data_IF_136981092771
#
_entry.id   IF_136981092771
#
_cell.length_a   1.000
_cell.length_b   1.000
_cell.length_c   1.000
_cell.angle_alpha   90.00
_cell.angle_beta   90.00
_cell.angle_gamma   90.00
#
_symmetry.space_group_name_H-M   'P 1'
#
loop_
_entity.id
_entity.type
_entity.pdbx_description
1 polymer ?
#
# COMPACT_ATOMS: atom_id res chain seq x y z
N UNK A 1 -1.14 9.95 16.58
CA UNK A 1 -1.71 9.44 15.12
C UNK A 1 -3.32 9.46 14.85
N UNK A 2 -3.68 10.21 13.49
CA UNK A 2 -4.49 9.59 12.91
C UNK A 2 -5.45 8.06 13.32
N UNK A 3 -4.69 6.81 13.19
CA UNK A 3 -4.94 5.96 13.58
C UNK A 3 -4.34 5.12 14.76
N UNK A 4 -4.65 5.47 15.77
CA UNK A 4 -3.91 5.00 16.81
C UNK A 4 -3.46 3.57 17.09
N UNK A 5 -4.85 2.28 16.26
CA UNK A 5 -4.42 1.34 17.01
C UNK A 5 -3.58 0.27 15.72
N UNK A 6 -2.79 1.69 14.53
CA UNK A 6 -1.86 0.65 14.14
C UNK A 6 -0.25 1.74 13.69
N UNK A 7 -1.21 2.79 14.12
CA UNK A 7 -0.01 3.78 13.44
C UNK A 7 0.68 4.38 15.08
N UNK A 8 0.26 3.99 15.95
CA UNK A 8 0.60 4.55 17.19
C UNK A 8 2.04 4.01 17.86
N UNK A 9 2.78 4.84 18.23
CA UNK A 9 4.11 4.45 18.89
C UNK A 9 4.33 3.83 19.81
N UNK A 10 5.48 2.98 19.52
CA UNK A 10 6.03 1.54 20.48
C UNK A 10 5.68 1.55 21.77
N UNK A 11 5.78 3.14 22.27
CA UNK A 11 6.00 2.91 23.61
C UNK A 11 4.93 4.07 24.38
N UNK A 12 4.90 4.02 25.57
CA UNK A 12 3.94 5.03 26.58
C UNK A 12 5.23 6.73 25.99
N UNK A 13 4.42 7.46 25.63
CA UNK A 13 4.86 8.63 25.08
C UNK A 13 5.09 9.79 26.67
N UNK A 14 4.05 9.46 27.22
CA UNK A 14 4.02 10.28 28.77
C UNK A 14 5.12 9.96 29.87
N UNK A 15 5.75 8.59 29.33
CA UNK A 15 7.06 7.77 30.10
C UNK A 15 8.02 8.35 30.21
N UNK A 16 9.11 8.50 31.44
CA UNK A 16 10.02 9.31 31.65
C UNK A 16 11.43 8.38 30.62
N UNK A 17 10.76 7.36 30.56
CA UNK A 17 11.88 6.31 30.08
C UNK A 17 11.87 6.63 28.32
N UNK A 18 10.54 7.04 27.98
CA UNK A 18 10.68 7.32 26.36
C UNK A 18 11.17 8.86 26.13
N UNK A 19 10.48 9.98 27.62
CA UNK A 19 11.23 10.84 27.13
C UNK A 19 12.67 10.90 26.91
N UNK A 20 13.20 10.12 27.69
CA UNK A 20 14.78 9.87 28.16
C UNK A 20 15.36 9.31 26.92
N UNK A 21 14.70 8.33 26.64
CA UNK A 21 15.03 7.66 25.40
C UNK A 21 15.26 8.61 23.95
N UNK A 22 14.57 9.67 23.83
CA UNK A 22 14.23 10.97 22.97
C UNK A 22 15.42 11.71 22.88
N UNK A 23 15.61 12.02 24.14
CA UNK A 23 16.40 13.19 24.25
C UNK A 23 18.01 12.65 23.73
N UNK A 24 18.28 11.41 24.74
CA UNK A 24 19.49 10.93 24.47
C UNK A 24 19.59 10.24 22.90
N UNK A 25 18.99 9.63 22.06
CA UNK A 25 19.09 10.17 20.77
C UNK A 25 19.17 11.50 19.81
N UNK A 26 18.40 12.35 20.53
CA UNK A 26 18.60 14.00 20.00
C UNK A 26 19.96 14.05 19.92
N UNK A 27 20.56 14.01 21.54
CA UNK A 27 22.01 14.50 22.03
C UNK A 27 22.71 13.47 20.89
N UNK A 28 22.30 12.37 21.14
CA UNK A 28 23.76 11.79 19.91
C UNK A 28 23.47 11.78 18.14
N UNK A 29 22.68 12.52 17.66
CA UNK A 29 22.38 12.97 16.53
C UNK A 29 23.20 14.34 16.14
N UNK A 30 22.64 15.26 16.98
CA UNK A 30 23.14 16.38 17.77
C UNK A 30 24.74 16.64 16.94
N UNK A 31 25.55 15.31 17.90
CA UNK A 31 27.02 15.11 17.95
C UNK A 31 27.43 14.65 16.94
N UNK A 32 26.14 13.76 15.38
CA UNK A 32 26.75 13.16 14.06
C UNK A 32 26.65 14.16 12.68
N UNK A 33 26.59 15.66 13.38
CA UNK A 33 26.21 16.77 12.38
C UNK A 33 27.62 16.71 11.80
N UNK A 34 27.44 16.64 10.50
CA UNK A 34 29.09 16.87 9.99
C UNK A 34 28.82 18.44 8.82
N UNK A 35 29.29 19.56 8.81
CA UNK A 35 29.64 20.56 8.06
C UNK A 35 29.30 20.27 6.61
N UNK A 36 29.50 19.12 5.92
CA UNK A 36 29.45 18.50 4.69
C UNK A 36 28.22 18.22 4.42
N UNK A 37 27.12 18.16 5.34
CA UNK A 37 25.91 17.13 5.31
C UNK A 37 25.28 17.99 4.72
N UNK A 38 23.79 17.90 3.92
CA UNK A 38 23.17 17.99 3.29
C UNK A 38 22.04 19.03 4.57
N UNK A 39 21.22 20.04 3.80
CA UNK A 39 20.92 20.70 5.23
C UNK A 39 19.59 20.01 5.84
N UNK A 40 18.56 18.52 4.97
CA UNK A 40 18.01 18.35 5.62
C UNK A 40 18.09 16.95 6.07
N UNK A 41 19.66 16.72 5.74
CA UNK A 41 20.24 15.26 6.34
C UNK A 41 19.77 15.23 7.82
N UNK A 42 19.71 16.39 8.76
CA UNK A 42 19.97 15.89 10.41
C UNK A 42 18.41 15.56 10.82
N UNK A 43 17.22 16.48 9.89
CA UNK A 43 15.60 16.14 10.01
C UNK A 43 15.54 14.76 9.68
N UNK A 44 15.87 14.74 8.15
CA UNK A 44 15.75 13.25 7.61
C UNK A 44 16.50 12.02 8.63
N UNK A 45 17.62 11.99 9.26
CA UNK A 45 18.30 10.91 10.26
C UNK A 45 17.36 11.13 11.25
N UNK A 46 17.12 12.03 11.88
CA UNK A 46 15.67 12.28 12.97
C UNK A 46 14.74 11.19 12.82
N UNK A 47 14.23 11.19 11.52
CA UNK A 47 13.14 11.11 11.51
C UNK A 47 12.99 9.43 11.70
N UNK A 48 14.61 9.07 10.53
CA UNK A 48 14.72 7.79 10.39
C UNK A 48 15.24 7.23 11.61
N UNK A 49 15.59 7.53 12.76
CA UNK A 49 15.41 7.13 13.91
C UNK A 49 14.93 7.17 14.80
N UNK A 50 13.59 7.84 14.66
CA UNK A 50 12.47 7.81 15.56
C UNK A 50 11.62 6.20 15.07
N UNK A 51 11.03 6.13 13.54
CA UNK A 51 11.11 5.28 13.16
C UNK A 51 11.65 3.66 13.45
N UNK A 52 13.19 3.55 13.80
CA UNK A 52 13.96 2.56 14.38
C UNK A 52 13.67 2.07 15.43
N UNK A 53 14.00 3.73 16.37
CA UNK A 53 13.36 3.53 17.57
C UNK A 53 11.96 2.53 18.07
N UNK A 54 10.67 3.08 17.20
CA UNK A 54 9.21 2.22 16.98
C UNK A 54 9.16 0.88 16.54
N UNK A 55 10.33 0.66 16.08
CA UNK A 55 10.65 -0.85 15.27
C UNK A 55 9.95 -0.40 14.09
N UNK A 56 10.11 0.68 13.49
CA UNK A 56 9.32 0.43 11.96
C UNK A 56 10.79 0.87 10.91
N UNK A 57 10.81 -0.42 10.09
CA UNK A 57 11.32 0.37 8.57
C UNK A 57 10.36 0.10 7.11
N UNK A 58 9.12 0.09 7.22
CA UNK A 58 8.30 -0.27 6.24
C UNK A 58 7.92 0.62 5.18
N UNK A 59 8.58 1.91 5.63
CA UNK A 59 8.53 2.97 4.55
C UNK A 59 9.25 2.70 3.74
N UNK A 60 10.66 2.01 3.73
CA UNK A 60 11.47 1.94 3.09
C UNK A 60 12.13 0.53 2.54
N UNK A 61 11.31 -0.44 3.58
CA UNK A 61 12.03 -2.11 3.63
C UNK A 61 11.94 -2.59 2.25
N UNK A 62 10.90 -2.18 1.13
CA UNK A 62 11.05 -3.08 0.33
C UNK A 62 11.33 -2.39 -1.30
N UNK A 63 11.95 -0.92 -1.49
CA UNK A 63 12.07 -0.09 -1.93
C UNK A 63 13.56 -0.43 -2.25
N UNK A 64 14.10 0.10 -4.20
CA UNK A 64 13.06 0.32 -5.09
C UNK A 64 12.19 -0.71 -5.66
N UNK A 65 11.21 -0.40 -5.21
CA UNK A 65 10.10 -2.02 -5.91
C UNK A 65 10.59 -2.10 -7.17
N UNK A 66 10.59 -1.31 -8.31
CA UNK A 66 10.89 -1.69 -9.95
C UNK A 66 12.12 -2.60 -9.76
N UNK A 67 13.15 -2.27 -8.99
CA UNK A 67 14.15 -3.20 -9.06
C UNK A 67 14.15 -5.17 -8.60
N UNK A 68 13.64 -4.48 -7.36
CA UNK A 68 12.87 -5.78 -6.13
C UNK A 68 12.04 -6.65 -6.88
N UNK A 69 10.82 -6.41 -5.81
CA UNK A 69 9.27 -6.83 -6.02
C UNK A 69 8.76 -6.93 -6.94
N UNK A 70 8.95 -5.95 -7.91
CA UNK A 70 7.78 -5.72 -8.63
C UNK A 70 8.95 -5.38 -10.85
N UNK A 71 9.68 -5.98 -10.52
CA UNK A 71 11.31 -6.28 -11.62
C UNK A 71 10.69 -6.36 -12.80
N UNK A 72 9.81 -8.20 -12.24
CA UNK A 72 9.45 -8.83 -13.69
C UNK A 72 8.07 -8.30 -14.49
N UNK A 73 7.53 -8.03 -13.75
CA UNK A 73 5.94 -7.46 -13.79
C UNK A 73 6.41 -6.29 -14.74
N UNK A 74 7.33 -5.09 -14.04
CA UNK A 74 7.75 -3.74 -14.55
C UNK A 74 8.32 -4.24 -16.14
N UNK A 75 9.26 -4.63 -15.83
CA UNK A 75 10.12 -5.19 -17.48
C UNK A 75 8.76 -5.78 -18.59
N UNK A 76 7.83 -6.75 -17.67
CA UNK A 76 7.23 -7.10 -18.41
C UNK A 76 5.46 -6.60 -19.21
N UNK A 77 5.19 -5.04 -18.24
CA UNK A 77 3.98 -4.28 -18.85
C UNK A 77 4.15 -3.36 -20.11
N UNK A 78 5.60 -3.31 -20.15
CA UNK A 78 6.30 -2.52 -22.03
C UNK A 78 5.91 -3.53 -23.42
N UNK A 79 5.29 -4.72 -22.52
CA UNK A 79 5.38 -5.69 -23.67
C UNK A 79 3.45 -5.95 -24.02
N UNK A 80 2.69 -5.10 -23.04
CA UNK A 80 1.41 -5.47 -23.00
C UNK A 80 0.50 -4.56 -23.61
N UNK A 81 -0.15 -5.11 -24.74
CA UNK A 81 -0.96 -4.35 -25.74
C UNK A 81 -2.42 -4.01 -24.15
N UNK A 82 -2.12 -3.09 -23.89
CA UNK A 82 -3.77 -2.85 -23.31
C UNK A 82 -4.80 -2.68 -23.76
N UNK A 83 -5.08 -2.07 -25.31
CA UNK A 83 -5.92 -2.00 -26.03
C UNK A 83 -6.98 -3.41 -26.01
N UNK A 84 -6.34 -4.45 -25.66
CA UNK A 84 -6.83 -6.18 -25.95
C UNK A 84 -7.98 -6.30 -25.11
N UNK A 85 -7.28 -5.35 -23.63
CA UNK A 85 -8.23 -5.49 -21.88
C UNK A 85 -9.37 -4.48 -22.19
N UNK A 86 -10.15 -4.88 -21.39
CA UNK A 86 -11.79 -3.59 -21.03
C UNK A 86 -11.01 -2.73 -19.99
N UNK A 87 -10.18 -3.53 -19.49
CA UNK A 87 -9.35 -2.96 -17.71
C UNK A 87 -8.08 -2.84 -17.81
N UNK A 88 -7.23 -2.05 -17.37
CA UNK A 88 -6.05 -2.05 -17.78
C UNK A 88 -5.13 -2.63 -16.12
N UNK A 89 -5.78 -3.15 -15.24
CA UNK A 89 -5.32 -3.76 -13.45
C UNK A 89 -6.67 -4.84 -12.72
N UNK A 90 -6.41 -5.42 -12.28
CA UNK A 90 -7.26 -6.30 -10.55
C UNK A 90 -6.25 -5.59 -9.65
N UNK A 91 -6.93 -4.51 -9.15
CA UNK A 91 -6.60 -4.36 -7.63
C UNK A 91 -7.21 -5.18 -6.66
N UNK A 92 -6.14 -5.94 -6.25
CA UNK A 92 -6.64 -7.19 -4.96
C UNK A 92 -6.42 -6.17 -3.39
N UNK A 93 -7.85 -5.56 -2.68
CA UNK A 93 -7.62 -5.38 -1.32
C UNK A 93 -7.42 -6.40 -0.46
N UNK A 94 -5.82 -6.30 0.36
CA UNK A 94 -5.72 -6.68 1.15
C UNK A 94 -7.04 -6.68 2.99
N UNK A 95 -6.75 -7.71 3.19
CA UNK A 95 -7.34 -7.86 4.69
C UNK A 95 -6.55 -8.57 5.99
N UNK A 96 -6.06 -7.78 6.77
CA UNK A 96 -5.16 -7.57 7.65
C UNK A 96 -5.63 -9.07 8.67
N UNK A 97 -4.59 -10.16 8.76
CA UNK A 97 -5.43 -11.36 9.99
C UNK A 97 -5.48 -10.59 11.62
N UNK A 98 -6.11 -11.75 11.97
CA UNK A 98 -6.87 -11.06 13.30
C UNK A 98 -5.53 -11.38 14.34
N UNK A 99 -4.49 -12.36 14.02
CA UNK A 99 -3.87 -12.36 14.84
C UNK A 99 -2.64 -12.60 14.29
N UNK A 100 -1.38 -12.35 15.05
CA UNK A 100 0.05 -12.26 14.75
C UNK A 100 0.59 -13.53 13.91
N UNK A 101 0.09 -14.25 14.15
CA UNK A 101 0.48 -15.95 13.76
C UNK A 101 0.33 -16.45 12.37
N UNK A 102 -1.06 -15.74 11.44
CA UNK A 102 -1.49 -16.11 9.81
C UNK A 102 -0.92 -15.13 9.40
N UNK A 103 -0.40 -15.85 8.33
CA UNK A 103 0.17 -14.81 6.88
C UNK A 103 -1.17 -14.48 6.12
N UNK A 104 -2.56 -14.52 6.15
CA UNK A 104 -3.68 -13.99 5.30
C UNK A 104 -4.88 -14.67 6.12
N UNK A 105 -6.00 -13.15 6.16
CA UNK A 105 -6.88 -13.97 6.76
C UNK A 105 -7.84 -14.71 6.15
N UNK A 106 -8.65 -15.19 6.61
CA UNK A 106 -9.74 -15.91 5.71
C UNK A 106 -10.66 -14.82 4.34
N UNK A 107 -10.56 -13.50 4.92
CA UNK A 107 -11.24 -12.48 3.65
C UNK A 107 -10.21 -12.15 2.83
N UNK A 108 -9.14 -12.23 3.45
CA UNK A 108 -7.93 -11.82 2.14
C UNK A 108 -7.68 -12.92 1.33
N UNK A 109 -7.87 -14.65 1.42
CA UNK A 109 -8.09 -15.12 0.80
C UNK A 109 -9.07 -15.33 -0.25
N UNK A 110 -10.12 -15.04 0.27
CA UNK A 110 -11.74 -14.83 -0.60
C UNK A 110 -10.90 -13.63 -1.74
N UNK A 111 -10.56 -12.49 -0.92
CA UNK A 111 -10.22 -11.51 -1.95
C UNK A 111 -9.69 -11.69 -3.20
N UNK A 112 -8.07 -12.61 -2.65
CA UNK A 112 -7.48 -13.17 -3.68
C UNK A 112 -7.97 -14.27 -4.64
N UNK A 113 -9.27 -15.41 -4.41
CA UNK A 113 -9.60 -16.13 -5.15
C UNK A 113 -10.99 -15.45 -5.86
N UNK A 114 -11.21 -14.41 -5.38
CA UNK A 114 -12.07 -13.15 -6.04
C UNK A 114 -11.29 -12.26 -7.70
N UNK A 115 -10.24 -12.12 -7.20
CA UNK A 115 -9.16 -11.10 -8.22
C UNK A 115 -8.63 -12.55 -9.10
N UNK A 116 -8.44 -13.79 -8.56
CA UNK A 116 -8.20 -14.61 -9.77
C UNK A 116 -9.20 -14.75 -10.69
N UNK A 117 -10.50 -15.12 -10.00
CA UNK A 117 -11.41 -15.28 -10.74
C UNK A 117 -11.71 -14.04 -11.77
N UNK A 118 -11.26 -13.04 -11.84
CA UNK A 118 -11.01 -11.76 -12.61
C UNK A 118 -10.70 -11.89 -13.73
N UNK A 119 -8.91 -12.46 -13.20
CA UNK A 119 -8.09 -12.33 -13.91
C UNK A 119 -7.65 -13.56 -15.26
N UNK A 120 -8.38 -14.94 -14.75
CA UNK A 120 -9.23 -16.10 -15.70
C UNK A 120 -9.86 -15.44 -16.73
N UNK A 121 -11.27 -14.95 -16.02
CA UNK A 121 -12.17 -14.30 -17.06
C UNK A 121 -11.48 -13.32 -18.24
N UNK A 122 -9.98 -13.04 -18.18
CA UNK A 122 -9.04 -12.56 -19.31
C UNK A 122 -9.64 -10.54 -18.85
N UNK A 123 -10.05 -10.43 -17.79
CA UNK A 123 -11.25 -8.72 -17.72
C UNK A 123 -9.46 -7.65 -17.97
N UNK A 124 -8.53 -8.29 -17.43
CA UNK A 124 -7.34 -7.25 -17.50
C UNK A 124 -5.70 -8.06 -17.33
N UNK A 125 -5.20 -7.39 -17.89
CA UNK A 125 -3.40 -8.35 -18.31
C UNK A 125 -2.68 -7.91 -16.86
N UNK A 126 -3.16 -7.21 -16.01
CA UNK A 126 -1.90 -7.09 -14.26
C UNK A 126 -3.03 -7.26 -13.55
N UNK A 127 -2.51 -8.60 -12.33
CA UNK A 127 -3.19 -8.10 -10.91
C UNK A 127 -2.32 -6.94 -10.19
N UNK A 128 -2.57 -6.49 -9.30
CA UNK A 128 -2.54 -5.51 -8.09
C UNK A 128 -2.63 -5.91 -6.97
N UNK A 129 -1.88 -6.36 -6.12
CA UNK A 129 -1.88 -6.89 -4.57
C UNK A 129 -1.86 -5.76 -3.62
N UNK A 130 -2.30 -5.17 -2.53
CA UNK A 130 -2.35 -3.70 -1.73
C UNK A 130 -2.59 -4.26 -0.71
N UNK A 131 -1.56 -4.34 0.38
CA UNK A 131 -1.77 -3.94 1.49
C UNK A 131 -0.62 -3.63 2.58
N UNK A 132 -0.11 -3.46 3.85
CA UNK A 132 1.12 -3.46 4.17
C UNK A 132 1.41 -3.81 5.53
N UNK A 133 1.67 -3.50 6.78
CA UNK A 133 1.77 -4.40 7.79
C UNK A 133 0.72 -3.54 9.39
N UNK A 134 -0.39 -2.81 8.36
CA UNK A 134 -0.74 -1.84 9.18
C UNK A 134 -2.01 -2.84 10.60
N UNK A 135 -2.63 -3.81 10.18
CA UNK A 135 -3.26 -4.97 11.15
C UNK A 135 -2.68 -6.08 10.44
N UNK A 136 -2.55 -6.87 11.85
CA UNK A 136 -2.22 -6.35 13.31
C UNK A 136 -1.23 -5.29 13.55
N UNK A 137 -1.01 -4.86 14.71
CA UNK A 137 0.04 -3.52 14.73
C UNK A 137 1.29 -4.10 14.30
N UNK A 138 2.13 -3.61 13.30
CA UNK A 138 3.22 -3.92 12.86
C UNK A 138 3.58 -5.10 12.83
N UNK A 139 2.15 -5.99 11.80
CA UNK A 139 2.44 -6.99 11.73
C UNK A 139 3.46 -7.94 11.16
N UNK A 140 3.98 -8.86 11.23
CA UNK A 140 5.03 -9.44 11.15
C UNK A 140 5.40 -9.53 9.59
N UNK A 141 3.74 -9.89 8.95
CA UNK A 141 3.90 -10.30 7.36
C UNK A 141 3.59 -9.28 6.42
N UNK A 142 3.72 -8.95 5.68
CA UNK A 142 3.76 -8.13 4.91
C UNK A 142 1.76 -8.53 3.64
N UNK A 143 0.88 -8.00 3.99
CA UNK A 143 0.05 -8.84 3.04
C UNK A 143 0.28 -8.42 1.68
N UNK A 144 0.61 -7.79 1.44
CA UNK A 144 0.83 -7.69 -0.40
C UNK A 144 1.67 -8.86 -1.17
N UNK A 145 2.91 -9.25 0.23
CA UNK A 145 3.66 -9.96 -0.07
C UNK A 145 3.05 -11.03 0.01
N UNK A 146 2.83 -11.56 0.90
CA UNK A 146 2.12 -13.00 1.26
C UNK A 146 0.92 -13.34 0.05
N UNK A 147 0.06 -12.15 -0.35
CA UNK A 147 -0.91 -12.41 -1.22
C UNK A 147 0.00 -12.64 -2.52
N UNK A 148 1.07 -12.09 -2.82
CA UNK A 148 1.71 -12.23 -4.32
C UNK A 148 1.95 -14.07 -4.09
N UNK A 149 2.48 -14.47 -2.93
CA UNK A 149 3.27 -15.68 -2.66
C UNK A 149 2.11 -16.89 -3.03
N UNK A 150 0.65 -16.71 -2.34
CA UNK A 150 -0.59 -17.32 -2.45
C UNK A 150 -0.64 -17.35 -3.85
N UNK A 151 -0.95 -16.09 -4.80
CA UNK A 151 -1.15 -15.63 -6.01
C UNK A 151 -0.23 -16.80 -6.95
N UNK A 152 0.85 -16.47 -6.77
CA UNK A 152 2.11 -17.69 -7.50
C UNK A 152 1.98 -18.90 -6.79
N UNK A 153 1.91 -19.25 -5.90
CA UNK A 153 1.84 -20.93 -5.39
C UNK A 153 0.51 -21.65 -5.71
N UNK A 154 -0.47 -20.90 -5.00
CA UNK A 154 -1.74 -21.95 -5.57
C UNK A 154 -2.86 -21.64 -6.53
N UNK A 155 -2.50 -20.73 -7.26
CA UNK A 155 -2.93 -20.20 -8.26
C UNK A 155 -2.27 -19.87 -9.88
N UNK A 156 -1.06 -20.05 -9.69
CA UNK A 156 -0.25 -20.26 -10.41
C UNK A 156 0.30 -19.30 -11.57
N UNK A 157 -0.28 -17.98 -10.65
CA UNK A 157 -0.23 -16.78 -11.41
C UNK A 157 1.02 -16.02 -11.73
N UNK A 158 1.98 -15.67 -13.05
CA UNK A 158 3.04 -15.77 -13.47
C UNK A 158 3.72 -14.49 -13.10
N UNK A 159 4.56 -14.56 -11.63
CA UNK A 159 5.10 -13.54 -11.49
C UNK A 159 5.19 -12.24 -12.17
N UNK A 160 5.56 -12.20 -14.24
CA UNK A 160 5.21 -10.90 -14.72
C UNK A 160 3.98 -10.55 -14.66
N UNK A 161 3.12 -10.64 -13.76
CA UNK A 161 1.65 -10.14 -13.76
C UNK A 161 1.15 -9.80 -12.46
N UNK A 162 1.80 -10.15 -11.49
CA UNK A 162 1.77 -9.72 -9.89
C UNK A 162 2.20 -8.12 -9.73
N UNK A 163 1.98 -7.35 -10.06
CA UNK A 163 2.52 -5.83 -8.85
C UNK A 163 1.84 -5.74 -7.65
N UNK A 164 3.26 -5.78 -6.49
CA UNK A 164 2.41 -5.26 -5.13
C UNK A 164 2.89 -3.67 -4.72
N UNK A 165 2.27 -3.96 -4.01
CA UNK A 165 1.94 -2.38 -3.09
C UNK A 165 1.91 -2.52 -1.88
N UNK A 166 3.22 -2.63 -0.62
CA UNK A 166 3.53 -2.92 0.31
C UNK A 166 3.06 -1.57 1.76
N UNK A 167 3.02 -0.68 0.88
CA UNK A 167 2.81 0.40 1.63
C UNK A 167 2.20 1.16 2.82
N UNK A 168 0.76 0.42 2.05
CA UNK A 168 -0.67 0.94 2.38
C UNK A 168 -1.02 0.68 3.62
N UNK A 169 -1.85 1.51 4.11
CA UNK A 169 -2.52 1.48 5.46
C UNK A 169 -3.77 1.12 6.15
N UNK A 170 -4.28 1.81 5.08
CA UNK A 170 -5.89 2.10 4.88
C UNK A 170 -6.42 1.65 3.74
N UNK A 171 -7.80 1.27 3.78
CA UNK A 171 -8.35 1.55 1.94
C UNK A 171 -7.87 2.76 0.96
N UNK A 172 -8.10 3.45 1.83
CA UNK A 172 -7.69 5.23 1.21
C UNK A 172 -6.16 4.91 0.46
N UNK A 173 -5.13 4.87 1.42
CA UNK A 173 -3.88 4.53 0.67
C UNK A 173 -3.98 3.28 0.25
N UNK A 174 -4.38 2.47 0.03
CA UNK A 174 -4.40 1.15 -1.20
C UNK A 174 -4.75 1.41 -2.83
N UNK A 175 -5.78 2.40 -2.94
CA UNK A 175 -6.26 3.04 -3.72
C UNK A 175 -5.20 4.08 -4.48
N UNK A 176 -4.65 5.43 -3.25
CA UNK A 176 -3.35 6.17 -3.97
C UNK A 176 -2.55 5.63 -3.83
N UNK A 177 -1.83 4.36 -3.36
CA UNK A 177 -0.60 3.72 -3.58
C UNK A 177 -0.52 3.14 -4.68
N UNK A 178 -1.73 1.81 -5.12
CA UNK A 178 -2.11 1.91 -6.38
C UNK A 178 -2.06 2.69 -7.67
N UNK A 179 -2.23 3.83 -7.54
CA UNK A 179 -2.67 4.99 -8.16
C UNK A 179 -1.04 5.41 -8.43
N UNK A 180 -0.28 5.65 -7.45
CA UNK A 180 1.22 6.23 -7.52
C UNK A 180 1.89 4.82 -8.75
N UNK A 181 2.18 3.59 -7.72
CA UNK A 181 2.56 2.60 -8.98
C UNK A 181 2.18 2.76 -10.35
N UNK A 182 0.55 2.85 -10.76
CA UNK A 182 0.07 2.66 -12.22
C UNK A 182 0.65 3.76 -12.74
N UNK A 183 1.02 4.76 -12.38
CA UNK A 183 2.01 6.60 -13.47
C UNK A 183 3.41 5.99 -13.01
N UNK A 184 4.03 5.12 -11.69
CA UNK A 184 5.36 4.73 -12.18
C UNK A 184 5.74 3.86 -13.15
N UNK A 185 4.76 2.82 -13.47
CA UNK A 185 5.16 1.72 -14.35
C UNK A 185 4.80 2.06 -15.75
N UNK A 186 4.05 2.72 -15.74
CA UNK A 186 3.09 3.27 -17.35
C UNK A 186 2.17 2.37 -17.57
N UNK A 187 1.35 2.07 -16.19
CA UNK A 187 -0.09 1.81 -16.65
C UNK A 187 -0.94 2.38 -16.95
N UNK A 188 -2.02 2.42 -17.65
CA UNK A 188 -2.32 3.28 -18.61
C UNK A 188 -3.45 4.09 -17.06
N UNK A 189 -3.94 5.58 -16.54
CA UNK A 189 -4.30 6.06 -16.36
C UNK A 189 -5.77 6.59 -17.06
N UNK A 190 -5.85 6.46 -17.81
CA UNK A 190 -6.71 6.97 -18.78
C UNK A 190 -8.18 6.11 -19.44
N UNK A 191 -7.44 4.52 -18.85
CA UNK A 191 -7.87 3.10 -19.09
C UNK A 191 -8.91 3.10 -17.81
N UNK A 192 -9.99 2.57 -17.68
CA UNK A 192 -10.73 1.87 -16.41
C UNK A 192 -9.66 0.44 -15.63
N UNK A 193 -9.90 0.57 -14.44
CA UNK A 193 -9.42 -0.62 -13.49
C UNK A 193 -10.34 -0.96 -12.67
N UNK A 194 -10.05 -2.35 -12.02
CA UNK A 194 -10.93 -3.08 -11.48
C UNK A 194 -10.59 -2.82 -9.75
N UNK A 195 -11.23 -2.65 -8.80
CA UNK A 195 -11.10 -2.71 -7.21
C UNK A 195 -11.57 -3.94 -7.27
N UNK A 196 -11.36 -4.88 -6.29
CA UNK A 196 -12.24 -6.47 -6.41
C UNK A 196 -11.64 -6.54 -4.64
N UNK A 197 -12.78 -6.87 -4.00
CA UNK A 197 -13.18 -7.01 -2.29
C UNK A 197 -14.24 -7.63 -2.38
N UNK A 198 -14.13 -8.55 -0.69
CA UNK A 198 -15.44 -8.44 -0.14
C UNK A 198 -16.99 -7.64 -0.16
N UNK A 199 -18.02 -8.21 -0.16
CA UNK A 199 -19.67 -7.70 -0.34
C UNK A 199 -18.94 -6.63 0.34
N UNK A 200 -19.11 -6.54 1.36
CA UNK A 200 -19.33 -5.63 2.83
C UNK A 200 -17.84 -4.29 2.26
N UNK A 201 -16.65 -4.64 2.16
CA UNK A 201 -15.77 -3.81 1.66
C UNK A 201 -15.73 -2.62 0.14
N UNK A 202 -16.48 -3.82 -1.16
CA UNK A 202 -16.89 -2.74 -1.73
C UNK A 202 -18.02 -2.00 -1.72
N UNK A 203 -19.02 -2.07 -0.92
CA UNK A 203 -19.83 -1.75 -0.65
C UNK A 203 -19.93 0.05 0.05
N UNK A 204 -18.64 -0.17 0.88
CA UNK A 204 -17.78 0.71 1.50
C UNK A 204 -16.79 1.44 0.34
N UNK A 205 -15.96 1.15 0.14
CA UNK A 205 -15.32 1.83 -1.22
C UNK A 205 -16.27 2.50 -2.34
N UNK A 206 -17.81 1.60 -2.48
CA UNK A 206 -18.60 2.79 -3.17
C UNK A 206 -19.29 3.63 -2.58
N UNK A 207 -19.30 3.83 -1.38
CA UNK A 207 -19.66 4.98 -0.98
C UNK A 207 -19.60 6.36 -0.33
N UNK A 208 -20.00 7.48 -0.67
CA UNK A 208 -19.88 8.55 -0.14
C UNK A 208 -19.11 8.74 1.05
N UNK A 209 -19.29 7.71 2.46
CA UNK A 209 -18.23 7.86 3.65
C UNK A 209 -16.96 7.63 2.85
N UNK A 210 -16.46 6.60 1.76
CA UNK A 210 -15.14 6.94 1.59
C UNK A 210 -14.60 7.83 0.77
N UNK A 211 -15.38 8.56 -0.16
CA UNK A 211 -15.10 9.94 -0.99
C UNK A 211 -14.98 10.59 0.37
N UNK A 212 -15.64 11.05 1.17
CA UNK A 212 -15.39 11.85 2.46
C UNK A 212 -13.86 11.92 2.90
N UNK A 213 -13.85 10.10 3.64
CA UNK A 213 -12.32 9.64 3.97
C UNK A 213 -11.01 10.11 3.70
N UNK A 214 -11.61 9.97 1.89
CA UNK A 214 -10.29 10.26 1.10
C UNK A 214 -9.95 11.51 1.42
N UNK A 215 -10.90 12.72 0.96
CA UNK A 215 -10.45 14.12 0.97
C UNK A 215 -10.24 14.44 3.14
N UNK A 216 -11.05 13.90 3.60
CA UNK A 216 -10.36 14.04 4.96
C UNK A 216 -8.67 13.86 5.46
N UNK A 217 -8.00 12.24 4.92
CA UNK A 217 -6.91 11.96 5.04
C UNK A 217 -5.89 12.23 4.18
N UNK A 218 -6.46 12.57 3.04
CA UNK A 218 -5.50 12.37 2.07
C UNK A 218 -5.75 13.83 1.45
N UNK A 219 -6.51 14.98 2.02
CA UNK A 219 -6.84 16.37 0.72
C UNK A 219 -7.60 16.14 -0.16
N UNK A 220 -8.12 14.89 -1.04
CA UNK A 220 -7.93 14.74 -2.43
C UNK A 220 -8.40 13.24 -2.57
N UNK A 221 -9.20 13.03 -3.70
CA UNK A 221 -9.63 12.12 -3.96
C UNK A 221 -8.38 10.80 -4.81
N UNK A 222 -8.38 9.87 -3.93
CA UNK A 222 -7.16 8.79 -4.99
C UNK A 222 -7.70 8.56 -6.65
N UNK A 223 -8.93 8.49 -6.72
CA UNK A 223 -9.33 7.75 -7.40
C UNK A 223 -11.16 8.11 -8.15
N UNK A 224 -11.21 8.04 -9.24
CA UNK A 224 -12.46 8.09 -9.58
C UNK A 224 -13.57 6.74 -9.12
N UNK A 225 -14.07 6.66 -8.27
CA UNK A 225 -15.01 5.08 -8.17
C UNK A 225 -16.20 5.66 -9.64
N UNK A 226 -16.27 4.49 -10.65
CA UNK A 226 -17.08 5.16 -11.83
C UNK A 226 -18.90 4.17 -11.15
N UNK A 227 -18.09 2.97 -11.16
CA UNK A 227 -19.48 2.22 -10.90
C UNK A 227 -19.43 0.39 -10.10
N UNK A 228 -20.27 0.31 -9.14
CA UNK A 228 -20.12 -0.92 -8.63
C UNK A 228 -20.41 -1.94 -9.57
N UNK A 229 -19.65 -2.81 -10.30
CA UNK A 229 -20.24 -3.56 -11.60
C UNK A 229 -20.74 -4.60 -10.69
N UNK A 230 -20.87 -5.19 -9.76
CA UNK A 230 -21.37 -6.20 -8.77
C UNK A 230 -20.85 -6.21 -7.57
N UNK A 231 -21.47 -7.18 -6.42
CA UNK A 231 -21.43 -7.27 -5.06
C UNK A 231 -19.56 -7.29 -4.86
N UNK A 232 -18.80 -8.21 -5.39
CA UNK A 232 -17.18 -8.04 -4.74
C UNK A 232 -16.45 -6.89 -5.79
N UNK A 233 -16.84 -6.45 -6.91
CA UNK A 233 -16.07 -5.70 -8.08
C UNK A 233 -16.84 -3.99 -8.36
N UNK A 234 -16.00 -3.47 -8.18
CA UNK A 234 -15.93 -1.64 -8.77
C UNK A 234 -14.62 -1.40 -9.81
N UNK A 235 -15.22 -0.95 -11.09
CA UNK A 235 -14.83 0.09 -11.58
C UNK A 235 -14.35 1.56 -11.48
N UNK A 236 -12.88 1.65 -11.62
CA UNK A 236 -12.30 2.62 -11.27
C UNK A 236 -11.37 3.30 -12.16
N UNK A 237 -11.30 4.67 -11.61
CA UNK A 237 -9.85 5.19 -12.73
C UNK A 237 -9.00 6.17 -11.79
N UNK A 238 -7.76 5.84 -11.88
CA UNK A 238 -6.81 6.43 -10.94
C UNK A 238 -6.93 7.90 -11.21
N UNK A 239 -6.34 8.77 -10.11
CA UNK A 239 -6.21 10.65 -10.16
C UNK A 239 -4.58 10.77 -10.45
N UNK A 240 -4.69 11.87 -10.84
CA UNK A 240 -3.24 12.20 -10.42
C UNK A 240 -2.20 12.90 -9.38
N UNK A 241 -3.54 13.36 -8.69
CA UNK A 241 -3.16 13.87 -7.75
C UNK A 241 -2.96 12.51 -6.64
N UNK A 242 -3.23 11.59 -6.90
CA UNK A 242 -2.27 10.19 -5.41
C UNK A 242 -0.19 10.81 -6.12
N UNK A 243 0.14 11.52 -6.77
CA UNK A 243 1.43 11.47 -6.85
C UNK A 243 1.95 12.24 -5.76
N UNK A 244 0.96 13.05 -5.02
CA UNK A 244 1.43 13.91 -3.91
C UNK A 244 2.03 13.10 -2.69
N UNK A 245 3.10 13.44 -1.82
CA UNK A 245 3.11 12.55 -0.64
C UNK A 245 2.32 13.60 0.42
N UNK A 246 2.33 12.54 1.49
CA UNK A 246 1.73 12.84 2.86
C UNK A 246 2.59 13.20 3.27
N UNK A 247 2.73 14.97 4.13
CA UNK A 247 3.74 14.89 5.28
C UNK A 247 2.95 14.58 6.65
N UNK A 248 1.97 14.33 6.54
CA UNK A 248 1.25 13.81 8.27
C UNK A 248 1.35 12.46 8.36
N UNK A 249 1.65 11.61 6.98
CA UNK A 249 1.73 9.95 7.00
C UNK A 249 2.85 9.61 7.31
N UNK A 250 4.14 9.25 8.31
CA UNK A 250 5.51 9.17 8.29
C UNK A 250 6.30 7.52 7.68
N UNK A 251 4.91 6.60 7.04
CA UNK A 251 5.43 5.77 6.60
C UNK A 251 4.56 5.72 5.00
N UNK A 252 4.27 6.82 4.63
CA UNK A 252 4.26 7.19 2.96
C UNK A 252 5.17 7.24 2.72
N UNK A 253 5.45 6.33 1.03
CA UNK A 253 6.96 5.67 0.31
C UNK A 253 6.95 6.93 -0.47
#
# INVERSE_FOLDING_TARGET
PQYAAIDSVSYNVKSDYYKGAIAMWSDHMALEVKEKDLWFNPSLNFALSLLYLNHRDEAARYEPLEELENRKTVEHIKNIDFAHFKYASILILGNGPENYTDRLSALGKLNIKLGVKAYLEVKAPLIVVSGGHAHPFRAKYCEAIEMKKELMKEYQIPENRIIIEPHARHTTTNLRNASRLYSKYDVPLDKAHLVVTNNSHSQYVSSNNFKNRCIEELGYLPALIMSRINDTTIEFQPLKNSLQQNPTEPLDP
#
